data_IF_284185202452
#
_entry.id   IF_284185202452
#
_cell.length_a   1.000
_cell.length_b   1.000
_cell.length_c   1.000
_cell.angle_alpha   90.00
_cell.angle_beta   90.00
_cell.angle_gamma   90.00
#
_symmetry.space_group_name_H-M   'P 1'
#
loop_
_entity.id
_entity.type
_entity.pdbx_description
1 polymer ?
#
# COMPACT_ATOMS: atom_id res chain seq x y z
N UNK A 1 7.54 17.44 -12.70
CA UNK A 1 8.78 17.87 -13.78
C UNK A 1 8.69 16.61 -14.45
N UNK A 2 7.70 16.59 -15.59
CA UNK A 2 8.56 15.72 -17.04
C UNK A 2 9.43 16.37 -17.76
N UNK A 3 10.47 16.25 -17.71
CA UNK A 3 12.00 16.57 -19.10
C UNK A 3 11.52 15.45 -20.07
N UNK A 4 11.06 15.83 -21.39
CA UNK A 4 10.86 16.08 -22.32
C UNK A 4 12.71 14.90 -22.67
N UNK A 5 12.31 13.49 -23.03
CA UNK A 5 13.41 13.17 -24.30
C UNK A 5 12.87 12.38 -25.30
N UNK A 6 12.13 13.33 -26.48
CA UNK A 6 12.10 13.38 -27.51
C UNK A 6 13.52 13.02 -28.43
N UNK A 7 14.43 12.00 -28.23
CA UNK A 7 15.69 11.29 -28.71
C UNK A 7 14.91 10.54 -30.07
N UNK A 8 15.51 11.24 -31.39
CA UNK A 8 15.10 11.06 -32.59
C UNK A 8 15.03 9.47 -33.00
N UNK A 9 13.76 8.82 -33.65
CA UNK A 9 14.13 7.45 -34.64
C UNK A 9 14.69 7.95 -35.15
N UNK A 10 15.96 7.32 -35.32
CA UNK A 10 17.04 6.90 -35.98
C UNK A 10 16.41 6.19 -37.02
N UNK A 11 15.60 6.36 -38.17
CA UNK A 11 15.69 5.48 -39.58
C UNK A 11 17.11 5.24 -40.00
N UNK A 12 17.53 4.09 -39.41
CA UNK A 12 18.32 3.53 -40.00
C UNK A 12 18.27 3.41 -41.71
N UNK A 13 18.46 4.07 -42.50
CA UNK A 13 18.28 4.03 -44.32
C UNK A 13 19.55 2.98 -43.51
N UNK A 14 19.68 1.54 -43.91
CA UNK A 14 20.58 0.55 -44.65
C UNK A 14 20.51 0.87 -46.48
N UNK A 15 21.33 2.06 -46.66
CA UNK A 15 21.53 2.03 -47.54
C UNK A 15 22.59 0.69 -47.97
N UNK A 16 21.36 -0.52 -48.52
CA UNK A 16 22.06 -1.64 -49.74
C UNK A 16 22.65 -1.08 -50.45
N UNK A 17 24.48 -0.94 -50.72
CA UNK A 17 25.28 -1.18 -51.92
C UNK A 17 24.75 -2.43 -52.85
N UNK A 18 23.63 -1.91 -53.53
CA UNK A 18 23.69 -1.88 -55.05
C UNK A 18 23.82 -1.34 -55.91
N UNK A 19 25.24 -0.93 -56.09
CA UNK A 19 25.97 -0.47 -57.16
C UNK A 19 26.98 -1.39 -57.23
N UNK A 20 26.99 -2.52 -58.12
CA UNK A 20 26.57 -2.76 -59.44
C UNK A 20 28.04 -2.00 -60.26
N UNK A 21 28.78 -3.44 -60.06
CA UNK A 21 29.99 -3.09 -61.12
C UNK A 21 29.61 -2.61 -62.70
N UNK A 22 29.38 -1.42 -62.79
CA UNK A 22 29.72 -1.14 -64.19
C UNK A 22 31.37 -0.99 -64.51
N UNK A 23 31.30 -2.31 -65.21
CA UNK A 23 32.30 -2.69 -65.53
C UNK A 23 32.21 -1.40 -66.92
N UNK A 24 32.58 -0.26 -67.10
CA UNK A 24 32.69 0.81 -68.39
C UNK A 24 32.70 0.23 -69.68
N UNK A 25 30.71 0.73 -70.02
CA UNK A 25 31.12 0.11 -71.19
C UNK A 25 31.83 0.73 -71.99
N UNK A 26 32.91 0.40 -72.55
CA UNK A 26 34.08 1.52 -73.08
C UNK A 26 34.82 3.12 -72.93
N UNK A 27 35.45 2.51 -71.75
CA UNK A 27 36.69 3.84 -71.81
C UNK A 27 38.06 2.83 -71.43
N UNK A 28 38.50 2.25 -72.83
CA UNK A 28 39.99 2.24 -72.79
C UNK A 28 40.69 3.30 -72.84
N UNK A 29 41.79 3.15 -72.29
CA UNK A 29 42.68 4.34 -72.07
C UNK A 29 42.89 4.76 -73.70
N UNK A 30 42.79 5.92 -74.05
CA UNK A 30 43.07 6.65 -75.20
C UNK A 30 44.47 6.91 -75.28
N UNK A 31 45.31 5.69 -75.82
CA UNK A 31 47.08 5.85 -76.82
C UNK A 31 46.39 6.10 -77.49
N UNK A 32 46.61 7.31 -78.16
CA UNK A 32 46.81 8.19 -79.33
C UNK A 32 47.34 7.21 -80.61
N UNK A 33 47.11 5.52 -80.66
CA UNK A 33 47.26 5.17 -81.58
C UNK A 33 46.64 3.54 -81.97
N UNK A 34 46.04 3.44 -83.33
CA UNK A 34 45.23 2.06 -83.54
C UNK A 34 45.76 0.87 -82.91
N UNK A 35 45.20 -0.08 -82.16
CA UNK A 35 45.35 -0.81 -81.70
C UNK A 35 45.97 -1.95 -82.75
N UNK A 36 47.20 -2.59 -81.70
CA UNK A 36 47.73 -3.41 -82.85
C UNK A 36 47.44 -4.60 -82.56
N UNK A 37 47.94 -5.53 -84.13
CA UNK A 37 47.22 -6.83 -84.21
C UNK A 37 48.48 -8.10 -83.19
N UNK A 38 47.50 -8.81 -82.05
CA UNK A 38 48.28 -9.54 -81.42
C UNK A 38 49.11 -10.48 -82.25
N UNK A 39 50.07 -10.38 -81.43
CA UNK A 39 51.89 -11.35 -82.10
C UNK A 39 50.60 -12.81 -82.41
N UNK A 40 49.82 -13.38 -81.47
CA UNK A 40 49.95 -14.83 -82.27
C UNK A 40 48.42 -14.70 -83.12
N UNK A 41 48.07 -13.88 -83.28
CA UNK A 41 47.01 -12.93 -84.48
C UNK A 41 47.72 -12.80 -85.67
N UNK A 42 48.86 -12.14 -86.15
CA UNK A 42 49.40 -12.14 -86.76
C UNK A 42 50.29 -13.14 -87.37
N UNK A 43 50.51 -14.12 -86.72
CA UNK A 43 51.19 -15.23 -86.77
C UNK A 43 50.10 -16.20 -87.88
N UNK A 44 48.70 -16.41 -87.23
CA UNK A 44 48.12 -16.90 -87.92
C UNK A 44 47.58 -16.01 -89.23
N UNK A 45 47.67 -14.88 -89.45
CA UNK A 45 47.48 -14.52 -90.35
C UNK A 45 48.68 -14.48 -92.02
N UNK A 46 50.07 -14.56 -91.27
CA UNK A 46 50.77 -14.39 -91.84
C UNK A 46 50.80 -15.87 -92.71
N UNK A 47 50.53 -17.21 -91.60
CA UNK A 47 49.97 -18.49 -92.23
C UNK A 47 49.10 -18.74 -93.26
N UNK A 48 47.88 -17.72 -93.05
CA UNK A 48 46.67 -18.33 -94.49
C UNK A 48 47.35 -17.31 -95.45
N UNK A 49 48.04 -16.57 -95.48
CA UNK A 49 48.91 -16.23 -96.49
C UNK A 49 49.96 -16.84 -97.21
N UNK A 50 50.48 -17.43 -96.20
CA UNK A 50 51.53 -18.64 -97.22
C UNK A 50 50.65 -20.03 -97.57
N UNK A 51 49.60 -20.07 -97.29
CA UNK A 51 49.17 -20.94 -98.00
C UNK A 51 48.18 -20.56 -98.84
N UNK A 52 47.74 -19.21 -99.12
CA UNK A 52 47.50 -19.01 -100.24
C UNK A 52 47.97 -18.80 -101.48
N UNK A 53 49.74 -18.05 -101.08
CA UNK A 53 50.48 -18.66 -101.90
C UNK A 53 51.23 -20.17 -102.58
N UNK A 54 50.80 -21.01 -101.79
CA UNK A 54 51.15 -22.70 -101.53
C UNK A 54 49.97 -23.34 -102.97
N UNK A 55 48.69 -22.20 -103.19
CA UNK A 55 47.83 -22.72 -103.88
C UNK A 55 46.88 -23.63 -103.19
N UNK A 56 46.94 -23.59 -102.13
CA UNK A 56 45.80 -24.42 -101.50
C UNK A 56 44.73 -23.94 -101.74
N UNK A 57 43.69 -24.80 -101.85
CA UNK A 57 41.88 -24.77 -101.86
C UNK A 57 41.78 -23.16 -101.28
N UNK A 58 40.49 -22.78 -102.10
CA UNK A 58 40.17 -21.09 -101.80
C UNK A 58 39.20 -21.55 -100.38
N UNK A 59 38.39 -22.46 -100.45
CA UNK A 59 37.28 -22.76 -99.41
C UNK A 59 38.07 -22.97 -98.38
N UNK A 60 39.01 -23.98 -98.04
CA UNK A 60 39.86 -24.12 -97.36
C UNK A 60 39.83 -23.02 -96.23
N UNK A 61 41.22 -21.66 -97.46
CA UNK A 61 41.60 -20.44 -96.73
C UNK A 61 40.28 -19.51 -96.04
N UNK A 62 38.97 -19.66 -96.87
CA UNK A 62 37.84 -19.25 -96.29
C UNK A 62 37.55 -19.23 -94.83
N UNK A 63 37.46 -20.66 -94.75
CA UNK A 63 37.41 -21.79 -93.81
C UNK A 63 38.38 -20.95 -92.35
N UNK A 64 39.51 -21.04 -92.54
CA UNK A 64 40.15 -20.76 -91.85
C UNK A 64 40.48 -19.69 -91.29
N UNK A 65 39.99 -18.13 -92.44
CA UNK A 65 39.66 -16.81 -92.62
C UNK A 65 38.43 -16.52 -91.53
N UNK A 66 37.43 -17.33 -91.70
CA UNK A 66 36.37 -17.26 -90.72
C UNK A 66 36.75 -18.09 -89.37
N UNK A 67 37.31 -19.16 -88.90
CA UNK A 67 38.05 -19.22 -87.75
C UNK A 67 38.46 -18.24 -87.27
N UNK A 68 39.52 -17.96 -87.78
CA UNK A 68 40.80 -16.56 -87.09
C UNK A 68 39.71 -15.52 -86.72
N UNK A 69 38.56 -15.05 -87.25
CA UNK A 69 37.99 -14.23 -87.04
C UNK A 69 36.83 -14.55 -85.87
N UNK A 70 36.82 -15.43 -85.76
CA UNK A 70 35.77 -16.26 -84.63
C UNK A 70 36.83 -15.80 -83.27
N UNK A 71 38.01 -16.29 -83.51
CA UNK A 71 39.22 -16.22 -82.36
C UNK A 71 40.35 -15.36 -82.11
N UNK A 72 40.03 -14.55 -83.21
CA UNK A 72 40.68 -13.35 -82.88
C UNK A 72 40.70 -12.12 -81.88
N UNK A 73 41.70 -11.73 -81.40
CA UNK A 73 42.11 -10.76 -80.23
C UNK A 73 40.70 -9.60 -80.71
N UNK A 74 40.46 -8.98 -79.59
CA UNK A 74 39.58 -7.60 -79.85
C UNK A 74 40.36 -6.45 -80.25
N UNK A 75 41.70 -6.39 -79.72
CA UNK A 75 42.77 -5.66 -80.26
C UNK A 75 42.32 -5.78 -82.18
N UNK A 76 43.07 -6.81 -82.32
CA UNK A 76 43.19 -7.16 -83.83
C UNK A 76 41.87 -7.18 -84.34
N UNK A 77 40.20 -7.21 -84.25
CA UNK A 77 39.44 -6.95 -84.94
C UNK A 77 39.23 -5.42 -85.20
N UNK A 78 39.31 -4.88 -83.97
CA UNK A 78 39.00 -3.41 -84.08
C UNK A 78 40.31 -2.70 -84.89
N UNK A 79 41.58 -3.31 -84.93
CA UNK A 79 42.67 -2.90 -86.28
C UNK A 79 42.54 -2.86 -87.38
N UNK A 80 41.35 -4.40 -87.95
CA UNK A 80 40.75 -4.47 -88.80
C UNK A 80 39.74 -3.35 -89.19
N UNK A 81 39.18 -3.33 -88.68
CA UNK A 81 37.93 -2.45 -88.33
C UNK A 81 38.00 -0.96 -89.09
N UNK A 82 39.72 -0.58 -88.70
CA UNK A 82 39.50 0.58 -89.30
C UNK A 82 39.74 0.82 -91.25
N UNK A 83 39.98 -0.40 -91.63
CA UNK A 83 39.70 -0.49 -93.31
C UNK A 83 38.16 -0.20 -93.17
N UNK A 84 36.98 0.27 -92.76
CA UNK A 84 36.14 0.30 -93.35
C UNK A 84 36.13 1.38 -93.05
N UNK A 85 36.62 2.77 -92.58
CA UNK A 85 36.65 4.57 -92.19
C UNK A 85 37.20 5.06 -93.36
N UNK A 86 36.53 5.28 -94.46
CA UNK A 86 36.64 6.34 -95.48
C UNK A 86 37.38 7.94 -94.96
N UNK A 87 37.12 7.73 -93.35
CA UNK A 87 37.53 9.08 -93.08
C UNK A 87 39.00 8.71 -92.53
N UNK A 88 39.42 7.54 -92.12
CA UNK A 88 40.39 7.38 -91.49
C UNK A 88 41.89 8.05 -92.53
N UNK A 89 42.99 8.87 -91.99
CA UNK A 89 43.75 9.19 -92.92
C UNK A 89 44.70 7.76 -93.36
N UNK A 90 44.42 6.36 -92.64
CA UNK A 90 44.90 5.06 -92.99
C UNK A 90 44.04 4.60 -94.00
N UNK A 91 42.73 5.03 -94.23
CA UNK A 91 42.29 3.93 -94.82
C UNK A 91 42.33 3.16 -96.57
N UNK A 92 43.66 3.46 -97.00
CA UNK A 92 43.67 3.28 -98.27
C UNK A 92 44.74 2.46 -97.94
N UNK A 93 45.81 2.62 -97.05
CA UNK A 93 46.90 1.72 -96.89
C UNK A 93 46.38 1.13 -95.15
N UNK A 94 45.46 0.77 -94.66
CA UNK A 94 44.77 0.17 -93.74
C UNK A 94 45.40 -1.16 -93.54
N UNK A 95 45.78 -1.63 -92.49
CA UNK A 95 46.10 -2.90 -91.95
C UNK A 95 45.28 -3.90 -93.19
N UNK A 96 43.91 -4.02 -93.11
CA UNK A 96 42.86 -4.67 -93.70
C UNK A 96 43.01 -4.44 -95.32
N UNK A 97 43.54 -3.35 -95.68
CA UNK A 97 43.68 -3.10 -97.16
C UNK A 97 44.79 -3.79 -97.64
N UNK A 98 45.92 -3.85 -96.88
CA UNK A 98 47.18 -4.33 -96.84
C UNK A 98 46.44 -6.01 -96.59
N UNK A 99 46.36 -6.92 -96.02
CA UNK A 99 46.39 -8.02 -95.68
C UNK A 99 45.57 -8.56 -96.97
N UNK A 100 44.06 -7.52 -97.58
CA UNK A 100 43.19 -8.47 -98.16
C UNK A 100 44.04 -8.22 -99.55
N UNK A 101 45.19 -7.50 -99.88
CA UNK A 101 45.17 -7.36 -100.72
C UNK A 101 46.54 -8.41 -101.04
N UNK A 102 47.26 -8.40 -99.92
CA UNK A 102 48.33 -9.54 -99.82
C UNK A 102 47.60 -11.07 -99.96
N UNK A 103 46.35 -11.32 -99.06
CA UNK A 103 45.76 -12.63 -98.84
C UNK A 103 45.11 -12.90 -100.53
N UNK A 104 44.53 -11.49 -101.40
CA UNK A 104 43.99 -11.83 -102.60
C UNK A 104 43.12 -12.16 -102.37
N UNK A 105 42.05 -12.08 -104.18
CA UNK A 105 40.23 -12.75 -103.95
C UNK A 105 40.56 -14.31 -103.78
N UNK A 106 38.81 -14.74 -103.03
CA UNK A 106 39.73 -16.30 -102.53
C UNK A 106 38.03 -16.79 -103.69
N UNK A 107 38.18 -17.36 -104.87
CA UNK A 107 37.34 -18.11 -105.07
C UNK A 107 35.93 -18.88 -104.32
N UNK A 108 34.87 -18.56 -104.07
CA UNK A 108 33.54 -19.36 -103.37
C UNK A 108 32.84 -19.38 -104.56
N UNK A 109 32.49 -20.38 -105.40
CA UNK A 109 31.61 -20.47 -106.62
C UNK A 109 31.61 -19.74 -107.23
N UNK A 110 30.96 -19.10 -107.43
CA UNK A 110 30.85 -17.75 -108.35
C UNK A 110 30.87 -16.50 -108.12
N UNK A 111 31.34 -16.30 -106.83
CA UNK A 111 31.46 -15.10 -106.10
C UNK A 111 32.93 -15.17 -105.58
N UNK A 112 33.86 -13.93 -105.68
CA UNK A 112 35.17 -13.79 -105.18
C UNK A 112 34.73 -13.21 -103.90
N UNK A 113 35.22 -13.66 -102.71
CA UNK A 113 35.63 -13.10 -101.62
C UNK A 113 36.67 -12.72 -101.20
N UNK A 114 37.44 -11.75 -100.28
CA UNK A 114 38.43 -11.34 -99.70
C UNK A 114 38.49 -11.00 -98.17
N UNK A 115 39.13 -10.78 -97.41
CA UNK A 115 39.10 -10.59 -95.98
C UNK A 115 38.19 -9.49 -95.75
N UNK A 116 38.30 -8.62 -96.21
CA UNK A 116 37.25 -7.39 -96.05
C UNK A 116 35.61 -7.88 -96.33
N UNK A 117 35.41 -8.45 -97.27
CA UNK A 117 33.65 -9.01 -97.19
C UNK A 117 33.90 -10.12 -96.15
N UNK A 118 34.51 -11.45 -96.12
CA UNK A 118 34.67 -11.92 -94.85
C UNK A 118 34.47 -11.15 -93.41
N UNK A 119 35.13 -10.36 -92.93
CA UNK A 119 35.25 -9.25 -91.34
C UNK A 119 33.95 -8.76 -91.33
N UNK A 120 33.21 -8.02 -92.78
CA UNK A 120 32.40 -7.14 -92.59
C UNK A 120 31.07 -8.06 -92.35
N UNK A 121 31.03 -9.63 -93.43
CA UNK A 121 29.92 -10.41 -92.76
C UNK A 121 29.80 -10.75 -91.40
N UNK A 122 31.26 -11.21 -90.72
CA UNK A 122 31.75 -11.34 -89.21
C UNK A 122 30.69 -10.29 -88.66
N UNK A 123 31.37 -8.93 -88.94
CA UNK A 123 30.71 -8.24 -87.91
C UNK A 123 29.18 -8.01 -87.95
N UNK A 124 28.82 -7.98 -89.44
CA UNK A 124 26.93 -8.09 -89.57
C UNK A 124 26.24 -9.54 -88.31
N UNK A 125 27.10 -10.73 -88.53
CA UNK A 125 26.70 -11.77 -87.92
C UNK A 125 26.74 -11.49 -86.10
N UNK A 126 27.82 -11.31 -85.56
CA UNK A 126 28.34 -10.64 -84.40
C UNK A 126 27.08 -9.39 -83.35
N UNK A 127 26.92 -8.46 -84.12
CA UNK A 127 26.47 -7.08 -83.96
C UNK A 127 24.90 -7.47 -84.14
N UNK A 128 24.39 -7.81 -85.44
CA UNK A 128 22.76 -7.74 -85.51
C UNK A 128 22.13 -8.93 -84.70
N UNK A 129 22.94 -9.89 -84.87
CA UNK A 129 22.28 -11.29 -83.96
C UNK A 129 22.35 -11.38 -82.97
N UNK A 130 23.51 -10.74 -82.17
CA UNK A 130 23.14 -10.51 -80.86
C UNK A 130 23.88 -11.86 -79.88
N UNK A 131 24.66 -12.65 -80.35
CA UNK A 131 24.90 -13.74 -79.75
C UNK A 131 25.57 -14.17 -78.35
N UNK A 132 26.34 -12.98 -78.33
CA UNK A 132 26.83 -12.21 -77.08
C UNK A 132 26.21 -11.98 -75.90
N UNK A 133 25.19 -11.07 -76.36
CA UNK A 133 24.19 -10.46 -74.92
C UNK A 133 23.04 -11.55 -74.77
N UNK A 134 22.71 -12.40 -75.19
CA UNK A 134 21.72 -13.68 -74.81
C UNK A 134 22.26 -14.22 -73.92
N UNK A 135 22.79 -14.73 -73.27
CA UNK A 135 23.31 -15.29 -72.01
C UNK A 135 22.99 -14.46 -70.80
N UNK A 136 23.61 -12.82 -71.07
CA UNK A 136 23.51 -11.61 -70.36
C UNK A 136 21.87 -11.21 -69.64
N UNK A 137 21.12 -10.65 -71.22
CA UNK A 137 19.93 -11.05 -70.32
C UNK A 137 19.30 -12.30 -69.72
N UNK A 138 19.33 -13.10 -70.24
CA UNK A 138 18.50 -14.59 -69.28
C UNK A 138 19.32 -14.40 -67.64
N UNK A 139 20.43 -14.24 -68.04
CA UNK A 139 20.75 -13.90 -66.07
C UNK A 139 20.20 -12.31 -65.78
N UNK A 140 20.17 -11.46 -66.31
CA UNK A 140 19.30 -10.13 -65.99
C UNK A 140 18.14 -10.40 -65.40
N UNK A 141 17.00 -11.10 -66.49
CA UNK A 141 15.58 -11.74 -66.34
C UNK A 141 15.84 -12.28 -64.58
N UNK A 142 16.61 -13.10 -64.42
CA UNK A 142 16.55 -14.63 -63.35
C UNK A 142 16.93 -13.56 -62.36
N UNK A 143 17.88 -12.85 -61.98
CA UNK A 143 18.61 -11.80 -61.03
C UNK A 143 16.81 -10.93 -60.75
N UNK A 144 16.07 -10.39 -61.77
CA UNK A 144 15.26 -9.42 -61.72
C UNK A 144 14.14 -10.22 -60.52
N UNK A 145 13.27 -11.69 -61.25
CA UNK A 145 12.74 -12.50 -60.59
C UNK A 145 13.41 -13.13 -59.58
N UNK A 146 14.58 -12.65 -59.17
CA UNK A 146 14.87 -12.99 -57.80
C UNK A 146 14.54 -12.29 -56.60
N UNK A 147 14.85 -10.84 -57.23
CA UNK A 147 14.62 -9.40 -56.05
C UNK A 147 13.43 -9.08 -56.33
N UNK A 148 12.19 -9.77 -57.23
CA UNK A 148 11.38 -8.94 -57.07
C UNK A 148 10.12 -10.66 -55.89
N UNK A 149 10.70 -11.56 -56.35
CA UNK A 149 10.24 -12.63 -54.59
C UNK A 149 10.80 -12.32 -53.36
N UNK A 150 11.96 -11.53 -53.04
CA UNK A 150 12.12 -11.34 -51.88
C UNK A 150 11.60 -9.98 -51.46
N UNK A 151 11.27 -9.32 -52.27
CA UNK A 151 10.48 -7.82 -52.14
C UNK A 151 9.24 -8.25 -51.67
N UNK A 152 8.65 -8.83 -52.13
CA UNK A 152 7.11 -9.57 -51.91
C UNK A 152 7.36 -10.11 -50.85
N UNK A 153 8.09 -10.97 -50.36
CA UNK A 153 7.89 -11.83 -49.25
C UNK A 153 8.53 -10.74 -47.72
N UNK A 154 9.83 -9.62 -48.07
CA UNK A 154 9.95 -8.57 -47.18
C UNK A 154 8.41 -8.02 -47.05
N UNK A 155 8.08 -7.35 -47.80
CA UNK A 155 6.46 -6.68 -47.65
C UNK A 155 5.66 -7.51 -46.99
N UNK A 156 5.31 -8.23 -47.24
CA UNK A 156 4.26 -9.37 -46.29
C UNK A 156 4.98 -9.90 -44.80
N UNK A 157 6.42 -9.75 -44.54
CA UNK A 157 6.87 -9.79 -43.56
C UNK A 157 6.24 -8.51 -42.58
N UNK A 158 6.47 -7.62 -43.21
CA UNK A 158 6.47 -5.82 -42.78
C UNK A 158 5.00 -5.85 -42.34
N UNK A 159 3.93 -6.46 -42.93
CA UNK A 159 2.71 -6.17 -43.00
C UNK A 159 2.18 -7.09 -41.53
N UNK A 160 2.93 -8.43 -41.48
CA UNK A 160 2.15 -8.80 -39.85
C UNK A 160 3.43 -8.25 -38.85
N UNK A 161 4.13 -7.53 -39.41
CA UNK A 161 4.68 -6.97 -38.26
C UNK A 161 3.86 -5.32 -37.64
N UNK A 162 3.73 -5.27 -38.80
CA UNK A 162 3.04 -3.86 -38.50
C UNK A 162 1.42 -3.97 -37.78
N UNK A 163 0.87 -5.29 -38.38
CA UNK A 163 -0.37 -5.98 -37.26
C UNK A 163 -0.13 -6.04 -36.09
N UNK A 164 0.81 -6.80 -35.40
CA UNK A 164 1.40 -6.96 -34.36
C UNK A 164 1.51 -6.04 -33.34
N UNK A 165 2.27 -4.85 -33.78
CA UNK A 165 2.26 -3.74 -33.38
C UNK A 165 1.11 -2.93 -32.89
N UNK A 166 0.19 -3.12 -33.83
CA UNK A 166 -1.56 -2.56 -33.49
C UNK A 166 -1.84 -3.17 -32.41
N UNK A 167 -2.03 -4.64 -32.34
CA UNK A 167 -2.44 -5.19 -31.45
C UNK A 167 -2.17 -5.00 -30.03
N UNK A 168 -0.36 -5.00 -29.53
CA UNK A 168 0.14 -4.40 -28.35
C UNK A 168 -0.31 -2.95 -28.25
N UNK A 169 -0.65 -2.05 -29.15
CA UNK A 169 -0.63 -0.60 -28.62
C UNK A 169 -1.92 -1.20 -28.28
N UNK A 170 -2.98 -1.48 -28.67
CA UNK A 170 -4.13 -1.56 -27.92
C UNK A 170 -4.25 -2.21 -27.01
N UNK A 171 -3.64 -3.34 -26.51
CA UNK A 171 -3.49 -4.09 -25.46
C UNK A 171 -2.61 -3.25 -24.34
N UNK A 172 -2.04 -2.65 -24.78
CA UNK A 172 -1.21 -0.94 -23.89
C UNK A 172 -1.97 0.10 -23.54
N UNK A 173 -3.25 0.73 -24.25
CA UNK A 173 -3.86 1.57 -23.97
C UNK A 173 -5.19 0.89 -22.85
N UNK A 174 -5.56 -0.40 -23.10
CA UNK A 174 -6.61 -1.14 -22.36
C UNK A 174 -5.88 -1.23 -20.61
N UNK A 175 -4.59 -2.41 -20.44
CA UNK A 175 -3.67 -2.01 -19.49
C UNK A 175 -3.61 -0.55 -18.53
N UNK A 176 -3.47 0.19 -19.79
CA UNK A 176 -3.01 1.88 -18.90
C UNK A 176 -4.59 2.18 -18.44
N UNK A 177 -5.94 1.67 -18.60
CA UNK A 177 -6.96 2.54 -18.55
C UNK A 177 -7.87 1.53 -17.00
N UNK A 178 -7.27 0.38 -17.06
CA UNK A 178 -7.35 -0.71 -16.05
C UNK A 178 -6.20 0.24 -14.90
N UNK A 179 -4.99 0.18 -15.05
CA UNK A 179 -4.18 1.27 -14.19
C UNK A 179 -4.80 2.14 -13.47
N UNK A 180 -5.11 2.97 -14.34
CA UNK A 180 -6.11 4.42 -13.41
C UNK A 180 -7.51 3.72 -12.64
N UNK A 181 -8.03 2.80 -13.11
CA UNK A 181 -8.57 2.39 -12.29
C UNK A 181 -8.43 1.82 -10.94
N UNK A 182 -7.47 0.87 -10.99
CA UNK A 182 -6.41 0.41 -9.87
C UNK A 182 -6.24 1.51 -8.79
N UNK A 183 -5.53 2.72 -9.55
CA UNK A 183 -4.85 3.70 -8.69
C UNK A 183 -5.92 4.12 -7.94
N UNK A 184 -7.27 4.85 -8.86
CA UNK A 184 -8.41 5.37 -8.03
C UNK A 184 -9.18 4.11 -7.25
N UNK A 185 -8.86 2.93 -7.11
CA UNK A 185 -9.67 2.62 -5.68
C UNK A 185 -8.80 2.25 -5.01
N UNK A 186 -7.15 1.94 -5.56
CA UNK A 186 -6.03 2.15 -4.32
C UNK A 186 -6.41 3.61 -3.45
N UNK A 187 -6.50 4.82 -4.15
CA UNK A 187 -6.85 6.08 -3.46
C UNK A 187 -7.58 6.06 -1.90
N UNK A 188 -9.14 5.47 -2.83
CA UNK A 188 -10.20 5.14 -2.34
C UNK A 188 -9.97 4.56 -0.84
N UNK A 189 -9.43 3.05 -0.85
CA UNK A 189 -9.26 2.68 0.22
C UNK A 189 -7.64 2.90 1.26
N UNK A 190 -7.23 3.89 0.83
CA UNK A 190 -6.23 4.25 1.89
C UNK A 190 -6.88 5.50 2.81
N UNK A 191 -7.98 6.42 1.73
CA UNK A 191 -9.12 7.36 2.34
C UNK A 191 -9.28 6.63 3.58
N UNK A 192 -10.39 5.33 3.19
CA UNK A 192 -11.06 4.61 3.96
C UNK A 192 -10.40 4.10 5.20
N UNK A 193 -9.21 3.84 5.21
CA UNK A 193 -8.67 3.21 6.29
C UNK A 193 -7.74 4.69 6.97
N UNK A 194 -7.87 5.59 6.09
CA UNK A 194 -7.36 6.49 7.12
C UNK A 194 -8.11 7.01 8.23
N UNK A 195 -9.85 6.98 7.32
CA UNK A 195 -10.96 7.18 8.48
C UNK A 195 -11.11 6.80 9.40
N UNK A 196 -10.95 5.25 9.13
CA UNK A 196 -11.39 3.97 10.07
C UNK A 196 -10.31 3.97 11.38
N UNK A 197 -8.75 4.04 10.90
CA UNK A 197 -7.82 4.21 12.07
C UNK A 197 -7.70 5.78 12.56
N UNK A 198 -8.60 6.82 12.30
CA UNK A 198 -8.89 7.84 13.09
C UNK A 198 -9.96 7.66 14.19
N UNK A 199 -11.16 6.80 13.47
CA UNK A 199 -12.67 6.73 14.34
C UNK A 199 -11.97 5.61 15.38
N UNK A 200 -11.24 4.88 15.19
CA UNK A 200 -10.94 3.88 16.22
C UNK A 200 -9.85 4.30 17.25
N UNK A 201 -8.86 5.64 16.89
CA UNK A 201 -8.41 6.62 17.77
C UNK A 201 -9.35 7.47 18.80
N UNK A 202 -10.12 7.76 18.24
CA UNK A 202 -11.37 8.52 19.05
C UNK A 202 -11.89 7.39 19.89
N UNK A 203 -12.34 6.41 19.38
CA UNK A 203 -13.02 5.67 20.33
C UNK A 203 -12.00 5.20 21.56
N UNK A 204 -11.10 4.81 21.03
CA UNK A 204 -9.81 4.10 22.23
C UNK A 204 -9.48 5.65 23.45
N UNK A 205 -9.67 6.84 22.79
CA UNK A 205 -9.91 7.83 23.97
C UNK A 205 -11.24 7.98 24.57
N UNK A 206 -11.83 7.51 24.29
CA UNK A 206 -13.19 7.59 24.55
C UNK A 206 -13.10 6.75 25.79
N UNK A 207 -12.77 5.16 25.45
CA UNK A 207 -12.96 3.90 26.36
C UNK A 207 -11.60 4.03 27.18
N UNK A 208 -10.82 5.06 27.48
CA UNK A 208 -9.80 5.42 28.31
C UNK A 208 -10.14 6.31 29.26
N UNK A 209 -10.95 7.33 28.99
CA UNK A 209 -11.62 8.05 29.76
C UNK A 209 -12.90 7.40 30.89
N UNK A 210 -13.59 6.78 29.60
CA UNK A 210 -14.48 5.88 30.60
C UNK A 210 -13.93 5.05 31.41
N UNK A 211 -12.52 4.36 31.56
CA UNK A 211 -12.23 3.50 32.51
C UNK A 211 -11.79 3.99 33.55
N UNK A 212 -11.40 5.17 33.23
CA UNK A 212 -10.61 6.32 34.19
C UNK A 212 -11.76 6.78 35.39
N UNK A 213 -13.16 7.02 34.54
CA UNK A 213 -14.47 7.14 35.06
C UNK A 213 -14.82 6.32 36.43
N UNK A 214 -15.07 4.67 35.31
CA UNK A 214 -15.24 3.81 36.37
C UNK A 214 -14.36 3.59 36.95
N UNK A 215 -12.86 4.02 37.23
CA UNK A 215 -11.90 3.56 38.34
C UNK A 215 -12.54 4.60 39.54
N UNK A 216 -12.67 5.90 39.12
CA UNK A 216 -12.92 6.93 40.41
C UNK A 216 -14.58 6.16 40.71
N UNK A 217 -15.07 6.05 40.27
CA UNK A 217 -16.91 5.88 40.71
C UNK A 217 -16.15 4.30 41.87
N UNK A 218 -15.28 3.11 41.09
CA UNK A 218 -15.07 2.49 41.93
C UNK A 218 -14.40 2.82 43.08
N UNK A 219 -13.46 3.50 43.04
CA UNK A 219 -12.79 3.86 44.78
C UNK A 219 -13.60 4.41 45.61
N UNK A 220 -14.73 6.00 44.62
CA UNK A 220 -15.63 6.86 45.65
C UNK A 220 -16.61 5.16 46.55
N UNK A 221 -17.05 4.58 45.54
CA UNK A 221 -18.07 3.33 46.16
C UNK A 221 -16.90 2.92 47.14
N UNK A 222 -15.79 2.27 47.25
CA UNK A 222 -15.45 1.98 48.20
C UNK A 222 -14.89 2.50 49.95
N UNK A 223 -14.61 4.27 49.63
CA UNK A 223 -14.73 4.78 50.82
C UNK A 223 -16.11 4.94 51.12
N UNK A 224 -17.04 4.87 50.35
CA UNK A 224 -18.49 4.94 50.89
C UNK A 224 -18.89 3.60 51.88
N UNK A 225 -18.11 2.55 51.45
CA UNK A 225 -18.86 1.41 52.26
C UNK A 225 -17.49 1.22 52.92
N UNK A 226 -16.48 1.86 53.41
CA UNK A 226 -15.73 2.00 54.71
C UNK A 226 -16.13 2.81 55.44
N UNK A 227 -16.87 3.94 54.95
CA UNK A 227 -17.62 5.00 55.37
C UNK A 227 -18.68 4.41 56.67
N UNK A 228 -19.67 3.54 55.77
CA UNK A 228 -20.74 2.95 56.11
C UNK A 228 -20.61 1.93 57.27
N UNK A 229 -19.42 1.37 56.75
CA UNK A 229 -18.50 0.22 58.08
C UNK A 229 -18.18 0.88 59.13
N UNK A 230 -17.79 1.93 59.29
CA UNK A 230 -17.36 2.53 60.39
C UNK A 230 -18.61 3.09 61.44
N UNK A 231 -19.20 3.92 60.36
CA UNK A 231 -20.57 4.41 60.87
C UNK A 231 -21.41 3.10 61.56
N UNK A 232 -21.82 1.95 61.08
CA UNK A 232 -22.72 0.83 61.69
C UNK A 232 -21.57 0.12 62.83
N UNK A 233 -20.47 0.03 63.28
CA UNK A 233 -18.92 -0.13 64.69
C UNK A 233 -19.56 1.23 65.22
N UNK A 234 -20.08 2.75 65.15
CA UNK A 234 -20.29 3.76 66.15
C UNK A 234 -21.35 3.27 66.39
N UNK A 235 -22.41 2.97 65.70
CA UNK A 235 -24.27 2.79 66.01
C UNK A 235 -23.95 1.52 67.03
N UNK A 236 -23.41 0.13 66.74
CA UNK A 236 -23.41 -0.71 67.51
C UNK A 236 -22.60 -0.08 68.80
N UNK A 237 -21.34 0.08 68.59
CA UNK A 237 -21.07 0.56 70.38
C UNK A 237 -21.84 2.09 70.92
N UNK A 238 -22.74 2.93 70.19
CA UNK A 238 -23.83 3.69 70.90
C UNK A 238 -24.69 2.96 71.43
N UNK A 239 -25.28 1.96 70.48
CA UNK A 239 -26.48 0.71 71.41
C UNK A 239 -26.25 0.39 72.22
N UNK A 240 -24.41 0.05 72.45
CA UNK A 240 -24.12 -0.78 73.90
C UNK A 240 -23.81 -0.24 74.75
N UNK A 241 -23.44 1.20 74.61
CA UNK A 241 -23.72 2.13 76.19
C UNK A 241 -24.65 2.80 76.23
N UNK A 242 -25.74 3.55 75.25
CA UNK A 242 -27.39 3.33 75.75
C UNK A 242 -27.86 2.34 76.38
N UNK A 243 -27.60 0.99 76.03
CA UNK A 243 -28.22 -0.13 76.61
C UNK A 243 -27.64 -0.13 78.11
N UNK A 244 -26.13 -0.10 78.82
CA UNK A 244 -25.69 0.00 79.81
C UNK A 244 -25.98 1.21 80.69
N UNK A 245 -26.51 2.24 79.92
CA UNK A 245 -26.75 3.53 80.54
C UNK A 245 -28.36 3.34 81.37
N UNK A 246 -29.46 2.79 80.16
CA UNK A 246 -30.49 2.22 80.74
C UNK A 246 -30.56 1.22 81.74
N UNK A 247 -29.64 0.34 81.70
CA UNK A 247 -29.65 -0.92 83.17
C UNK A 247 -29.09 -0.07 84.31
N UNK A 248 -28.37 0.95 84.41
CA UNK A 248 -27.98 1.18 84.99
C UNK A 248 -28.58 2.81 85.95
N UNK A 249 -29.98 3.28 85.05
CA UNK A 249 -30.89 3.97 85.10
C UNK A 249 -32.44 3.17 85.61
N UNK A 250 -31.86 2.30 85.35
CA UNK A 250 -33.18 0.97 85.57
C UNK A 250 -32.84 0.53 87.27
N UNK A 251 -31.77 0.33 87.48
CA UNK A 251 -31.34 -0.22 88.87
C UNK A 251 -31.43 1.35 89.58
N UNK A 252 -31.00 2.32 89.67
CA UNK A 252 -30.85 3.17 90.53
C UNK A 252 -32.41 3.72 90.98
N UNK A 253 -33.55 3.36 89.67
CA UNK A 253 -34.91 3.28 89.58
C UNK A 253 -35.33 2.65 90.87
N UNK A 254 -34.76 1.60 90.77
CA UNK A 254 -35.36 0.11 91.72
C UNK A 254 -34.56 0.56 93.18
N UNK A 255 -33.59 1.03 93.43
CA UNK A 255 -32.92 1.44 94.52
C UNK A 255 -33.22 2.55 95.22
N UNK A 256 -34.23 3.50 94.28
CA UNK A 256 -35.25 5.03 95.38
C UNK A 256 -36.25 4.20 95.69
N UNK A 257 -37.17 3.31 94.62
CA UNK A 257 -38.21 2.69 94.77
C UNK A 257 -38.39 1.84 96.13
N UNK A 258 -36.89 1.04 96.32
CA UNK A 258 -36.77 0.44 97.69
C UNK A 258 -36.79 0.75 98.98
N UNK A 259 -35.93 2.04 98.65
CA UNK A 259 -35.68 2.90 99.36
C UNK A 259 -36.56 4.07 100.39
N UNK A 260 -38.18 4.62 98.88
CA UNK A 260 -38.92 5.17 99.67
C UNK A 260 -40.34 3.92 99.88
N UNK A 261 -40.22 3.01 99.79
CA UNK A 261 -41.48 1.96 100.32
C UNK A 261 -40.36 1.76 101.85
N UNK A 262 -38.94 1.19 101.69
CA UNK A 262 -38.42 1.10 103.08
C UNK A 262 -39.26 2.92 103.85
N UNK A 263 -38.75 4.07 103.62
CA UNK A 263 -39.24 5.26 103.86
C UNK A 263 -41.05 5.49 104.56
N UNK A 264 -41.64 4.77 103.79
CA UNK A 264 -43.16 5.13 103.95
C UNK A 264 -43.44 3.83 105.50
N UNK A 265 -42.67 2.58 105.37
CA UNK A 265 -42.77 1.57 106.68
C UNK A 265 -42.74 2.40 107.65
N UNK A 266 -41.46 3.06 107.53
CA UNK A 266 -40.66 4.08 108.80
C UNK A 266 -41.28 4.89 109.21
N UNK A 267 -41.86 5.70 108.34
CA UNK A 267 -42.96 6.75 108.34
C UNK A 267 -44.46 5.98 109.25
N UNK A 268 -44.86 5.05 108.76
CA UNK A 268 -46.06 4.40 109.29
C UNK A 268 -46.08 4.00 110.94
N UNK A 269 -44.82 3.13 110.80
CA UNK A 269 -44.24 2.97 112.72
C UNK A 269 -43.96 4.16 113.32
N UNK A 270 -43.70 5.50 113.07
CA UNK A 270 -43.74 6.44 113.60
C UNK A 270 -45.02 7.35 113.82
N UNK A 271 -45.74 7.29 112.99
CA UNK A 271 -46.91 7.61 112.96
C UNK A 271 -48.12 6.46 114.23
N UNK A 272 -47.46 5.17 113.60
CA UNK A 272 -47.85 4.75 114.90
C UNK A 272 -47.91 4.63 116.65
N UNK A 273 -45.91 4.67 116.86
CA UNK A 273 -45.55 4.82 117.67
C UNK A 273 -46.11 5.90 118.73
N UNK A 274 -46.44 7.26 117.76
CA UNK A 274 -47.03 9.08 118.13
C UNK A 274 -48.32 8.41 118.43
N UNK A 275 -49.36 7.88 118.26
CA UNK A 275 -50.56 7.40 118.10
C UNK A 275 -50.64 6.87 119.73
N UNK A 276 -49.77 5.76 119.92
CA UNK A 276 -49.36 5.10 121.07
C UNK A 276 -48.79 6.44 122.46
N UNK A 277 -48.10 6.81 121.95
CA UNK A 277 -47.87 7.99 122.87
C UNK A 277 -49.04 8.90 123.40
N UNK A 278 -49.53 8.96 122.53
CA UNK A 278 -50.69 10.33 122.66
C UNK A 278 -51.40 9.46 123.46
N UNK A 279 -51.91 8.22 123.37
CA UNK A 279 -52.88 7.43 123.77
C UNK A 279 -52.49 7.30 125.41
N UNK A 280 -51.39 6.82 125.93
CA UNK A 280 -50.25 7.12 126.84
C UNK A 280 -50.48 8.20 128.15
N UNK A 281 -50.55 9.27 127.08
CA UNK A 281 -50.50 11.11 127.68
C UNK A 281 -51.58 11.29 128.39
N UNK A 282 -52.88 10.64 127.29
CA UNK A 282 -54.27 10.94 127.40
C UNK A 282 -54.45 9.74 129.09
N UNK A 283 -54.07 8.54 129.12
CA UNK A 283 -54.46 7.71 130.04
C UNK A 283 -53.96 8.31 131.35
N UNK A 284 -52.38 9.03 131.20
CA UNK A 284 -51.91 9.88 132.28
C UNK A 284 -52.88 11.01 132.92
N UNK A 285 -53.14 11.72 131.70
CA UNK A 285 -53.75 12.95 132.49
C UNK A 285 -55.33 12.37 132.81
N UNK A 286 -55.68 11.70 132.37
CA UNK A 286 -57.34 11.27 133.09
C UNK A 286 -56.75 10.13 134.21
N UNK A 287 -55.42 9.40 134.56
CA UNK A 287 -55.26 9.40 136.07
C UNK A 287 -54.63 10.32 137.06
N UNK A 288 -54.23 11.42 136.44
CA UNK A 288 -53.81 12.62 137.45
C UNK A 288 -54.90 13.43 138.07
N UNK A 289 -55.96 13.16 136.86
CA UNK A 289 -57.48 14.20 137.56
C UNK A 289 -57.72 13.42 138.55
N UNK A 290 -58.01 12.17 137.87
CA UNK A 290 -58.51 10.95 138.85
C UNK A 290 -57.43 11.33 140.50
N UNK A 291 -56.42 11.91 140.65
CA UNK A 291 -55.60 11.63 141.94
C UNK A 291 -56.03 13.13 142.35
N UNK A 292 -56.12 14.06 141.31
CA UNK A 292 -56.41 15.72 141.72
C UNK A 292 -57.95 15.52 142.51
N UNK A 293 -59.13 14.84 141.93
CA UNK A 293 -60.22 14.57 142.47
C UNK A 293 -60.21 13.54 143.73
N UNK A 294 -59.60 12.38 144.08
CA UNK A 294 -59.13 12.09 145.10
C UNK A 294 -58.49 13.01 146.18
N UNK A 295 -57.63 13.87 145.69
CA UNK A 295 -57.13 14.76 146.54
C UNK A 295 -57.90 16.22 147.27
N UNK A 296 -58.48 16.69 146.29
CA UNK A 296 -59.96 17.60 146.49
C UNK A 296 -60.53 16.77 147.69
N UNK A 297 -61.08 15.38 147.58
CA UNK A 297 -61.47 14.61 148.65
C UNK A 297 -61.15 14.53 150.01
N UNK A 298 -60.17 14.09 149.67
CA UNK A 298 -59.16 14.02 151.08
C UNK A 298 -58.94 15.89 151.87
N UNK A 299 -58.90 16.42 150.85
CA UNK A 299 -58.64 18.06 151.80
C UNK A 299 -60.11 18.12 151.70
N UNK A 300 -61.39 18.10 151.23
CA UNK A 300 -62.35 18.42 151.55
C UNK A 300 -63.40 17.46 153.05
N UNK A 301 -62.53 15.66 153.21
CA UNK A 301 -62.73 15.65 154.44
C UNK A 301 -61.74 16.02 155.64
N UNK A 302 -60.77 16.40 155.44
CA UNK A 302 -59.87 17.35 156.31
C UNK A 302 -60.29 18.19 156.60
N UNK A 303 -60.65 19.20 155.59
CA UNK A 303 -61.58 20.76 156.46
C UNK A 303 -62.69 20.26 157.24
N UNK A 304 -63.43 19.09 156.64
CA UNK A 304 -64.91 19.08 157.55
C UNK A 304 -64.53 18.50 158.96
N UNK A 305 -63.28 17.61 159.13
CA UNK A 305 -62.63 17.06 160.50
C UNK A 305 -61.80 18.19 161.11
N UNK A 306 -61.68 19.13 160.67
CA UNK A 306 -61.27 20.40 160.96
C UNK A 306 -62.33 20.96 161.91
N UNK A 307 -63.68 21.46 161.15
CA UNK A 307 -64.68 22.03 161.54
C UNK A 307 -65.48 21.16 162.70
N UNK A 308 -65.03 19.56 162.27
CA UNK A 308 -65.84 18.90 163.56
C UNK A 308 -64.98 19.22 165.02
N UNK A 309 -63.58 19.35 164.70
CA UNK A 309 -62.31 19.32 166.22
C UNK A 309 -62.77 20.69 166.53
N UNK A 310 -63.44 21.86 166.20
CA UNK A 310 -63.69 23.31 166.58
C UNK A 310 -64.99 23.09 167.03
N UNK A 311 -65.72 22.50 166.76
CA UNK A 311 -67.44 21.88 167.09
C UNK A 311 -66.96 21.42 168.13
N UNK A 312 -66.14 20.37 168.70
CA UNK A 312 -65.69 19.35 169.54
C UNK A 312 -65.06 20.58 171.04
N UNK A 313 -64.33 21.46 170.15
CA UNK A 313 -63.66 22.51 170.86
C UNK A 313 -64.57 23.55 171.75
N UNK A 314 -65.90 24.19 170.99
CA UNK A 314 -66.82 24.69 171.48
C UNK A 314 -67.21 24.54 172.54
N UNK A 315 -68.26 22.74 172.51
CA UNK A 315 -68.45 21.85 173.05
C UNK A 315 -67.94 22.16 174.56
N UNK A 316 -66.77 22.11 174.81
CA UNK A 316 -65.67 21.33 175.84
C UNK A 316 -65.39 22.97 176.44
N UNK A 317 -65.36 24.33 175.85
CA UNK A 317 -65.36 25.68 176.50
C UNK A 317 -66.63 26.04 176.72
N UNK A 318 -67.69 25.20 176.43
CA UNK A 318 -69.32 25.63 177.05
C UNK A 318 -69.82 24.28 178.22
N UNK A 319 -68.94 23.56 178.20
CA UNK A 319 -69.05 22.56 179.52
C UNK A 319 -68.46 23.51 180.77
N UNK A 320 -67.02 23.93 180.43
CA UNK A 320 -66.52 24.85 181.20
C UNK A 320 -66.87 25.86 182.08
N UNK A 321 -68.06 26.55 181.22
CA UNK A 321 -69.03 27.54 181.61
C UNK A 321 -69.67 27.68 182.37
N UNK A 322 -70.30 26.26 182.30
CA UNK A 322 -71.76 25.86 183.16
C UNK A 322 -71.12 25.00 184.61
N UNK A 323 -69.85 25.02 184.89
CA UNK A 323 -68.81 24.54 186.41
C UNK A 323 -68.68 25.64 187.48
N UNK A 324 -68.68 27.08 186.59
CA UNK A 324 -68.48 28.46 187.56
C UNK A 324 -69.72 28.42 187.73
N UNK A 325 -70.86 28.16 187.58
CA UNK A 325 -72.24 28.75 188.63
C UNK A 325 -72.98 27.77 189.25
#
# INVERSE_FOLDING_TARGET
SIRKLSAGAASVLVATSMLGGAQTVFAGPRAAGLPKISESDMSKLAKIRLKKMQHVDNKEIIEEINRFLDTADLSTLLRLTDGFDPSSYTYSNSMLSYLATSIGGLQDGNRVRDLRSLLSKYLQKTLVENRNSEAVIKNLKQEIENQIKSLVELTKKSDDQSLKIREQEQELIARKDLEKGLEADKTRLEEQLRDSSQKLAEKESDLSTSRKQFEALSKANQMTIDLLSKEGQKNTKLKAELQKERDKSAKMTKELADKLSASEKDKDRAIQITKELADKLSAAETSRDKAFAVSTELANKLAAKTAEAEKLMQNVDSLGRLVES
#
